data_IF_376497287280
#
_entry.id   IF_376497287280
#
_cell.length_a   1.000
_cell.length_b   1.000
_cell.length_c   1.000
_cell.angle_alpha   90.00
_cell.angle_beta   90.00
_cell.angle_gamma   90.00
#
_symmetry.space_group_name_H-M   'P 1'
#
loop_
_entity.id
_entity.type
_entity.pdbx_description
1 polymer ?
#
# COMPACT_ATOMS: atom_id res chain seq x y z
N UNK A 1 4.17 -8.59 -23.35
CA UNK A 1 2.97 -9.00 -21.95
C UNK A 1 4.04 -8.94 -20.90
N UNK A 2 4.57 -7.85 -19.81
CA UNK A 2 5.16 -7.79 -18.73
C UNK A 2 3.83 -8.51 -17.55
N UNK A 3 4.75 -9.31 -17.38
CA UNK A 3 4.11 -10.03 -16.06
C UNK A 3 4.57 -9.75 -14.63
N UNK A 4 3.48 -9.16 -14.06
CA UNK A 4 4.43 -9.00 -12.61
C UNK A 4 5.21 -9.96 -11.72
N UNK A 5 5.66 -9.36 -11.42
CA UNK A 5 6.71 -11.01 -10.80
C UNK A 5 5.94 -10.81 -9.31
N UNK A 6 5.51 -12.74 -8.69
CA UNK A 6 5.31 -12.74 -7.77
C UNK A 6 5.95 -12.49 -6.45
N UNK A 7 5.32 -12.63 -5.19
CA UNK A 7 5.69 -11.83 -4.17
C UNK A 7 7.24 -12.92 -3.47
N UNK A 8 6.86 -14.26 -3.65
CA UNK A 8 8.06 -15.18 -3.22
C UNK A 8 9.10 -15.39 -4.22
N UNK A 9 8.90 -14.84 -5.27
CA UNK A 9 9.82 -14.96 -6.05
C UNK A 9 10.92 -14.33 -5.71
N UNK A 10 10.37 -12.45 -5.86
CA UNK A 10 10.94 -11.31 -5.14
C UNK A 10 11.82 -11.50 -4.05
N UNK A 11 10.95 -11.72 -3.11
CA UNK A 11 11.70 -12.07 -1.95
C UNK A 11 12.80 -12.54 -1.66
N UNK A 12 12.96 -13.86 -2.26
CA UNK A 12 14.17 -14.89 -3.01
C UNK A 12 15.13 -13.71 -3.50
N UNK A 13 14.92 -13.33 -4.42
CA UNK A 13 15.85 -12.50 -5.44
C UNK A 13 16.47 -11.26 -4.90
N UNK A 14 15.96 -10.52 -3.44
CA UNK A 14 16.38 -9.49 -3.40
C UNK A 14 16.54 -10.02 -1.76
N UNK A 15 16.98 -11.06 -1.20
CA UNK A 15 17.36 -11.82 -0.13
C UNK A 15 16.72 -11.28 1.20
N UNK A 16 15.28 -11.17 1.40
CA UNK A 16 14.30 -10.15 2.05
C UNK A 16 14.59 -8.85 2.38
N UNK A 17 15.28 -8.37 1.52
CA UNK A 17 15.47 -6.78 1.45
C UNK A 17 14.70 -5.69 0.69
N UNK A 18 13.76 -6.22 0.19
CA UNK A 18 12.46 -5.80 -0.94
C UNK A 18 11.24 -5.29 -0.52
N UNK A 19 11.08 -3.80 -0.60
CA UNK A 19 9.96 -3.28 -0.21
C UNK A 19 8.88 -3.76 -1.62
N UNK A 20 7.46 -4.53 -1.17
CA UNK A 20 6.61 -4.99 -2.22
C UNK A 20 5.41 -4.58 -1.70
N UNK A 21 4.83 -3.90 -2.65
CA UNK A 21 3.73 -4.26 -2.67
C UNK A 21 3.04 -4.39 -4.15
N UNK A 22 1.78 -4.92 -3.90
CA UNK A 22 0.74 -5.55 -5.43
C UNK A 22 -0.51 -4.83 -5.36
N UNK A 23 -0.98 -5.01 -6.58
CA UNK A 23 -2.65 -4.42 -6.93
C UNK A 23 -3.81 -5.84 -6.21
N UNK A 24 -3.37 -6.94 -6.21
CA UNK A 24 -3.96 -8.39 -6.12
C UNK A 24 -3.80 -8.59 -4.38
N UNK A 25 -4.32 -9.18 -3.72
CA UNK A 25 -3.79 -10.32 -2.39
C UNK A 25 -3.31 -11.23 -3.12
N UNK A 26 -2.01 -11.49 -2.08
CA UNK A 26 -1.10 -12.57 -1.86
C UNK A 26 -1.33 -13.25 -0.24
N UNK A 27 -0.92 -14.16 -0.67
CA UNK A 27 -0.84 -15.02 0.59
C UNK A 27 0.46 -14.37 1.56
N UNK A 28 0.57 -14.57 2.98
CA UNK A 28 2.13 -14.55 3.79
C UNK A 28 2.88 -15.13 3.15
N UNK A 29 3.66 -14.66 3.21
CA UNK A 29 5.53 -15.34 2.27
C UNK A 29 5.94 -15.42 3.87
N UNK A 30 6.56 -17.05 3.94
CA UNK A 30 7.65 -16.95 4.97
C UNK A 30 9.24 -17.39 4.09
N UNK A 31 9.87 -16.05 4.88
CA UNK A 31 11.54 -16.51 4.02
C UNK A 31 12.63 -16.29 5.70
N UNK A 32 13.45 -17.35 5.39
CA UNK A 32 14.34 -16.85 6.46
C UNK A 32 13.56 -16.69 8.25
N UNK A 33 12.76 -17.96 8.29
CA UNK A 33 12.03 -18.08 9.67
C UNK A 33 11.64 -16.20 9.70
N UNK A 34 10.94 -15.39 9.03
CA UNK A 34 10.55 -14.64 9.34
C UNK A 34 9.30 -13.96 8.21
N UNK A 35 8.50 -13.97 8.68
CA UNK A 35 6.75 -13.95 7.75
C UNK A 35 6.69 -12.40 6.98
N UNK A 36 6.62 -12.25 5.87
CA UNK A 36 6.68 -11.36 5.37
C UNK A 36 5.06 -11.25 4.58
N UNK A 37 4.70 -9.97 5.02
CA UNK A 37 2.83 -9.72 4.30
C UNK A 37 3.10 -8.29 3.60
N UNK A 38 2.60 -8.93 2.23
CA UNK A 38 3.03 -7.98 0.90
C UNK A 38 1.66 -6.97 1.29
N UNK A 39 1.85 -5.94 1.16
CA UNK A 39 1.03 -4.95 1.12
C UNK A 39 0.12 -4.88 -0.42
N UNK A 40 -1.03 -4.43 -0.13
CA UNK A 40 -1.61 -4.07 -1.04
C UNK A 40 -1.71 -2.39 -1.70
N UNK A 41 -1.41 -2.05 -2.81
CA UNK A 41 -1.71 -0.83 -3.53
C UNK A 41 -3.33 -0.81 -3.73
N UNK A 42 -4.28 -1.04 -3.19
CA UNK A 42 -5.40 -0.67 -3.65
C UNK A 42 -5.91 1.07 -3.47
N UNK A 43 -6.67 1.15 -4.31
CA UNK A 43 -7.19 2.67 -5.08
C UNK A 43 -8.48 2.61 -3.87
N UNK A 44 -8.84 1.79 -3.50
CA UNK A 44 -10.05 1.37 -1.90
C UNK A 44 -9.71 2.36 -1.25
N UNK A 45 -8.00 2.45 -0.80
CA UNK A 45 -7.92 3.12 0.37
C UNK A 45 -7.71 4.70 -0.05
N UNK A 46 -8.11 5.42 -1.11
CA UNK A 46 -8.38 6.59 -1.38
C UNK A 46 -9.49 7.21 -1.64
N UNK A 47 -10.37 6.18 -2.44
CA UNK A 47 -11.63 6.74 -3.24
C UNK A 47 -12.69 6.68 -2.63
N UNK A 48 -12.54 5.84 -1.42
CA UNK A 48 -14.04 6.23 -0.74
C UNK A 48 -13.40 7.45 0.59
N UNK A 49 -12.38 8.04 0.88
CA UNK A 49 -11.82 9.42 1.55
C UNK A 49 -12.47 10.57 0.76
N UNK A 50 -11.74 10.95 -0.60
CA UNK A 50 -12.01 11.41 -1.33
C UNK A 50 -13.33 11.52 -1.18
N UNK A 51 -14.30 10.86 -2.17
CA UNK A 51 -15.86 10.58 -2.08
C UNK A 51 -16.66 10.85 -1.14
N UNK A 52 -16.42 10.48 0.37
CA UNK A 52 -16.81 11.46 1.09
C UNK A 52 -16.40 12.80 1.69
N UNK A 53 -15.28 13.02 1.35
CA UNK A 53 -15.16 15.04 1.36
C UNK A 53 -15.66 15.57 0.51
N UNK A 54 -16.25 14.82 -0.88
CA UNK A 54 -16.66 15.35 -2.16
C UNK A 54 -18.01 15.75 -1.60
N UNK A 55 -18.64 14.51 -0.83
CA UNK A 55 -20.34 14.56 -0.73
C UNK A 55 -20.49 15.50 0.48
N UNK A 56 -19.55 15.50 1.72
CA UNK A 56 -19.73 16.71 2.75
C UNK A 56 -19.98 18.01 2.32
N UNK A 57 -18.88 18.24 1.31
CA UNK A 57 -18.61 19.67 1.12
C UNK A 57 -19.19 20.01 0.01
N UNK A 58 -20.33 18.98 -0.60
CA UNK A 58 -20.91 19.21 -2.22
C UNK A 58 -20.18 19.93 -3.53
N UNK A 59 -18.69 19.32 -3.12
CA UNK A 59 -17.26 19.75 -4.12
C UNK A 59 -18.12 19.87 -5.71
N UNK A 60 -17.91 20.91 -6.52
CA UNK A 60 -18.07 20.60 -7.84
C UNK A 60 -17.06 19.88 -9.13
N UNK A 61 -15.97 20.06 -7.82
CA UNK A 61 -14.92 19.62 -9.17
C UNK A 61 -14.00 19.26 -7.93
N UNK A 62 -13.15 17.87 -8.41
CA UNK A 62 -11.86 17.30 -7.10
C UNK A 62 -10.47 17.53 -7.31
N UNK A 63 -9.78 18.78 -7.48
CA UNK A 63 -8.54 19.18 -7.23
C UNK A 63 -7.40 17.90 -7.26
N UNK A 64 -6.41 17.94 -8.23
CA UNK A 64 -5.44 16.71 -7.76
C UNK A 64 -4.57 16.87 -6.88
N UNK A 65 -4.87 18.31 -5.89
CA UNK A 65 -4.20 18.51 -4.78
C UNK A 65 -4.91 17.60 -3.47
N UNK A 66 -6.38 16.85 -3.73
CA UNK A 66 -6.92 16.24 -2.77
C UNK A 66 -6.78 14.96 -3.03
N UNK A 67 -6.09 14.41 -3.92
CA UNK A 67 -5.23 12.48 -4.02
C UNK A 67 -4.04 12.89 -3.48
N UNK A 68 -3.04 13.87 -3.41
CA UNK A 68 -2.11 13.87 -3.14
C UNK A 68 -2.21 13.80 -1.25
N UNK A 69 -3.09 14.49 -0.61
CA UNK A 69 -3.83 14.71 0.75
C UNK A 69 -4.19 13.63 0.91
N UNK A 70 -4.71 12.65 0.00
CA UNK A 70 -5.40 11.78 0.40
C UNK A 70 -4.27 10.58 0.77
N UNK A 71 -3.63 10.62 -0.25
CA UNK A 71 -2.00 9.64 0.06
C UNK A 71 -1.63 9.68 0.95
N UNK A 72 -1.21 11.43 1.42
CA UNK A 72 -0.19 11.22 2.79
C UNK A 72 -1.28 11.04 4.06
N UNK A 73 -2.49 10.96 3.96
CA UNK A 73 -2.86 10.37 5.28
C UNK A 73 -3.01 9.49 5.41
N UNK A 74 -3.58 8.41 4.25
CA UNK A 74 -3.46 7.03 4.33
C UNK A 74 -1.94 6.81 4.79
N UNK A 75 -0.92 7.13 3.88
CA UNK A 75 0.36 6.93 4.77
C UNK A 75 0.55 7.02 6.12
N UNK A 76 -0.17 8.07 6.47
CA UNK A 76 0.24 8.64 7.67
C UNK A 76 -0.43 7.77 9.24
N UNK A 77 -1.65 7.12 8.76
CA UNK A 77 -2.54 6.15 9.51
C UNK A 77 -1.78 4.58 9.18
N UNK A 78 -1.01 4.38 8.31
CA UNK A 78 0.25 2.88 8.69
C UNK A 78 1.10 3.43 8.91
N UNK A 79 1.39 4.26 9.65
CA UNK A 79 3.09 4.45 10.40
C UNK A 79 2.66 3.64 11.53
N UNK A 80 2.07 3.70 12.08
CA UNK A 80 1.85 3.69 13.64
C UNK A 80 1.74 1.71 13.76
N UNK A 81 1.97 0.85 12.84
CA UNK A 81 1.98 -0.15 12.75
C UNK A 81 3.63 -0.95 11.45
N UNK A 82 3.66 -0.11 11.22
CA UNK A 82 5.07 -0.70 10.04
C UNK A 82 6.28 -0.46 10.31
N UNK A 83 6.31 0.83 11.32
CA UNK A 83 7.85 0.95 11.51
C UNK A 83 8.55 0.60 12.38
N UNK A 84 8.15 -0.44 13.48
CA UNK A 84 8.51 -1.56 13.94
C UNK A 84 9.08 -2.34 13.70
N UNK A 85 8.53 -2.93 12.45
CA UNK A 85 8.86 -4.17 12.13
C UNK A 85 10.12 -3.89 11.15
N UNK A 86 10.09 -2.70 10.40
CA UNK A 86 11.25 -2.28 9.34
C UNK A 86 12.50 -2.05 9.92
N UNK A 87 12.30 -1.45 11.31
CA UNK A 87 13.84 -0.58 12.42
C UNK A 87 14.03 -1.89 12.64
N UNK A 88 14.34 -3.31 12.50
CA UNK A 88 15.14 -4.02 13.49
C UNK A 88 15.94 -5.38 12.48
#
# INVERSE_FOLDING_TARGET
>A
MFRSLRAPSLLCYARGTVLYASGSPFDDVEYDGKIFKPGQGNNSYIFPGVALGAILFKAKHIPDKAFLLAARVSFHSNTLNCVSEICR
#
